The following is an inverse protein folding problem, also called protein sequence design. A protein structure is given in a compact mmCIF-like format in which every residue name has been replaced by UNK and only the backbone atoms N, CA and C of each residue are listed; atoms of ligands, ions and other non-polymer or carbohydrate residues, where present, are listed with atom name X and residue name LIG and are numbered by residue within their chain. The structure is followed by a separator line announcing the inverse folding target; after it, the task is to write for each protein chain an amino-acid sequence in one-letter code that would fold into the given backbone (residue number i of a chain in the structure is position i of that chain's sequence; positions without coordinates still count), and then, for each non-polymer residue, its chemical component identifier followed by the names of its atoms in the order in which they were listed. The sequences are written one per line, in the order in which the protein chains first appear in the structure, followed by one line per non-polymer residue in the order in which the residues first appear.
data_IF_435960493666
#
_entry.id   IF_435960493666
#
_cell.length_a   1.000
_cell.length_b   1.000
_cell.length_c   1.000
_cell.angle_alpha   90.00
_cell.angle_beta   90.00
_cell.angle_gamma   90.00
#
_symmetry.space_group_name_H-M   'P 1'
#
loop_
_entity.id
_entity.type
_entity.pdbx_description
1 polymer ?
#
# COMPACT_ATOMS: atom_id res chain seq x y z
N UNK A 1 7.73 23.76 -6.09
CA UNK A 1 7.94 23.68 -7.55
C UNK A 1 9.52 22.83 -7.68
N UNK A 2 9.65 21.97 -7.90
CA UNK A 2 10.67 21.16 -8.37
C UNK A 2 11.59 22.35 -9.38
N UNK A 3 12.89 22.74 -9.37
CA UNK A 3 13.50 23.32 -10.33
C UNK A 3 13.50 22.49 -11.13
N UNK A 4 13.55 22.87 -12.54
CA UNK A 4 14.03 22.32 -13.81
C UNK A 4 15.46 22.02 -13.95
N UNK A 5 15.95 21.13 -14.71
CA UNK A 5 16.76 20.52 -14.82
C UNK A 5 18.10 21.73 -15.00
N UNK A 6 19.22 22.32 -14.70
CA UNK A 6 20.05 22.95 -14.90
C UNK A 6 20.88 23.13 -16.22
N UNK A 7 20.49 21.90 -16.27
CA UNK A 7 20.98 22.34 -17.87
C UNK A 7 19.87 21.28 -18.70
N UNK A 8 19.74 22.06 -20.26
CA UNK A 8 18.47 21.53 -21.40
C UNK A 8 19.72 20.34 -22.34
N UNK A 9 19.06 19.18 -21.80
CA UNK A 9 19.98 18.08 -22.58
C UNK A 9 19.26 18.50 -24.08
N UNK A 10 20.28 18.81 -24.95
CA UNK A 10 20.14 18.68 -26.61
C UNK A 10 19.22 17.32 -27.16
N UNK A 11 19.42 16.22 -26.73
CA UNK A 11 19.31 14.88 -27.30
C UNK A 11 17.89 14.75 -26.55
N UNK A 12 17.13 15.37 -25.00
CA UNK A 12 16.47 15.00 -24.65
C UNK A 12 15.14 14.37 -25.32
N UNK A 13 14.35 15.27 -26.50
CA UNK A 13 13.88 14.84 -27.73
C UNK A 13 14.22 14.05 -28.39
N UNK A 14 15.39 13.81 -28.90
CA UNK A 14 15.34 12.50 -29.47
C UNK A 14 15.23 11.15 -28.94
N UNK A 15 15.71 11.10 -27.25
CA UNK A 15 15.60 10.28 -26.29
C UNK A 15 13.97 10.04 -26.07
N UNK A 16 12.85 11.21 -26.26
CA UNK A 16 11.43 10.84 -25.65
C UNK A 16 11.12 9.65 -26.15
N UNK A 17 11.80 8.89 -27.35
CA UNK A 17 10.58 7.49 -27.78
C UNK A 17 11.09 6.67 -26.88
N UNK A 18 12.12 6.45 -26.25
CA UNK A 18 12.50 5.30 -25.53
C UNK A 18 12.11 5.65 -23.75
N UNK A 19 11.65 7.22 -23.50
CA UNK A 19 11.06 6.75 -22.36
C UNK A 19 9.48 6.39 -22.62
N UNK A 20 8.94 5.06 -22.35
CA UNK A 20 7.81 4.53 -22.40
C UNK A 20 7.05 4.77 -20.70
N UNK A 21 5.77 5.43 -20.44
CA UNK A 21 5.33 5.19 -19.17
C UNK A 21 5.01 3.99 -18.60
N UNK A 22 5.66 2.73 -19.35
CA UNK A 22 5.50 1.57 -19.37
C UNK A 22 6.11 1.49 -18.13
N UNK A 23 7.48 1.62 -18.74
CA UNK A 23 9.07 1.19 -17.50
C UNK A 23 8.96 2.50 -16.25
N UNK A 24 7.89 2.85 -15.99
CA UNK A 24 7.90 4.33 -15.14
C UNK A 24 8.06 3.52 -13.14
N UNK A 25 8.99 3.78 -12.92
CA UNK A 25 9.49 3.02 -11.09
C UNK A 25 7.79 3.37 -10.85
N UNK A 26 6.72 4.04 -10.95
CA UNK A 26 5.90 4.21 -10.26
C UNK A 26 4.74 2.78 -10.65
N UNK A 27 5.16 2.29 -12.04
CA UNK A 27 4.14 1.59 -12.59
C UNK A 27 4.67 -0.01 -12.12
N UNK A 28 6.00 0.04 -12.68
CA UNK A 28 6.33 -1.00 -11.51
C UNK A 28 6.62 -1.13 -10.16
N UNK A 29 6.31 -0.70 -9.15
CA UNK A 29 6.10 -0.46 -7.96
C UNK A 29 4.65 -0.89 -8.07
N UNK A 30 3.75 -0.33 -8.47
CA UNK A 30 2.17 -1.03 -8.43
C UNK A 30 2.21 -2.05 -9.14
N UNK A 31 2.78 -2.46 -10.08
CA UNK A 31 2.42 -4.28 -10.32
C UNK A 31 3.62 -5.62 -9.27
N UNK A 32 3.97 -4.85 -8.33
CA UNK A 32 4.92 -5.91 -7.65
C UNK A 32 4.30 -6.90 -6.89
N UNK A 33 2.88 -6.17 -5.76
CA UNK A 33 2.04 -7.22 -5.36
C UNK A 33 0.81 -6.81 -5.95
N UNK A 34 0.62 -8.17 -6.92
CA UNK A 34 -0.81 -8.39 -7.80
C UNK A 34 -1.50 -8.37 -6.77
N UNK A 35 -2.58 -7.87 -6.33
CA UNK A 35 -4.13 -8.15 -5.51
C UNK A 35 -3.75 -7.71 -3.94
N UNK A 36 -2.89 -6.93 -3.58
CA UNK A 36 -1.92 -6.22 -2.46
C UNK A 36 -3.46 -5.27 -1.82
N UNK A 37 -3.85 -4.43 -2.54
CA UNK A 37 -5.31 -3.95 -1.94
C UNK A 37 -6.02 -4.97 -1.74
N UNK A 38 -6.51 -6.11 -2.43
CA UNK A 38 -7.43 -6.80 -2.41
C UNK A 38 -7.16 -7.56 -0.83
N UNK A 39 -6.26 -8.26 -0.95
CA UNK A 39 -5.37 -8.94 0.49
C UNK A 39 -5.32 -7.87 1.74
N UNK A 40 -5.04 -6.43 1.63
CA UNK A 40 -5.35 -5.97 3.15
C UNK A 40 -7.02 -5.57 3.21
N UNK A 41 -7.19 -5.39 2.04
CA UNK A 41 -9.15 -5.46 2.96
C UNK A 41 -9.49 -6.45 3.59
N UNK A 42 -9.19 -8.01 2.67
CA UNK A 42 -9.84 -9.20 3.57
C UNK A 42 -9.31 -9.01 4.51
N UNK A 43 -8.03 -8.94 5.22
CA UNK A 43 -7.23 -8.98 6.16
C UNK A 43 -8.23 -7.68 7.24
N UNK A 44 -8.08 -6.67 6.95
CA UNK A 44 -8.91 -5.59 8.27
C UNK A 44 -10.24 -6.20 7.87
N UNK A 45 -11.60 -6.72 7.46
CA UNK A 45 -12.36 -7.13 7.24
C UNK A 45 -12.44 -8.46 8.76
N UNK A 46 -11.01 -9.43 8.45
CA UNK A 46 -11.12 -10.69 8.94
C UNK A 46 -10.98 -9.96 10.86
N UNK A 47 -10.09 -9.04 11.15
CA UNK A 47 -9.51 -8.75 12.18
C UNK A 47 -10.52 -7.74 12.88
N UNK A 48 -11.45 -7.80 11.75
CA UNK A 48 -12.99 -6.25 12.61
C UNK A 48 -13.90 -7.33 12.67
N UNK A 49 -14.01 -8.71 12.23
CA UNK A 49 -14.91 -9.75 12.88
C UNK A 49 -14.18 -10.63 13.80
N UNK A 50 -13.25 -10.59 13.90
CA UNK A 50 -12.39 -11.25 14.86
C UNK A 50 -12.31 -10.74 16.11
N UNK A 51 -12.28 -9.23 16.27
CA UNK A 51 -12.28 -8.54 17.25
C UNK A 51 -14.02 -8.25 18.10
N UNK A 52 -14.82 -7.78 16.80
CA UNK A 52 -16.00 -7.72 17.50
C UNK A 52 -17.20 -8.76 17.44
N UNK A 53 -16.93 -9.93 16.48
CA UNK A 53 -18.19 -11.02 16.19
C UNK A 53 -17.56 -12.01 17.29
N UNK A 54 -16.43 -12.70 16.95
CA UNK A 54 -15.86 -13.69 16.97
C UNK A 54 -15.21 -13.93 18.52
N UNK A 55 -14.72 -13.16 19.38
CA UNK A 55 -14.63 -12.80 20.63
C UNK A 55 -15.84 -12.95 21.46
N UNK A 56 -15.36 -14.30 22.73
CA UNK A 56 -16.40 -13.94 23.37
C UNK A 56 -16.04 -12.92 24.30
N UNK A 57 -17.33 -12.47 24.80
CA UNK A 57 -17.03 -11.86 25.99
C UNK A 57 -16.70 -12.01 27.62
N UNK A 58 -15.42 -12.34 27.21
CA UNK A 58 -15.41 -12.78 28.70
C UNK A 58 -15.36 -11.68 29.65
N UNK A 59 -16.54 -12.46 30.29
CA UNK A 59 -17.26 -11.59 31.58
C UNK A 59 -15.88 -11.99 32.72
N UNK A 60 -15.27 -11.01 32.92
CA UNK A 60 -14.98 -10.35 34.22
C UNK A 60 -15.78 -11.22 35.90
N UNK A 61 -15.51 -11.90 35.98
CA UNK A 61 -15.62 -12.40 37.86
C UNK A 61 -14.52 -11.84 38.50
N UNK A 62 -14.84 -10.86 39.57
CA UNK A 62 -14.52 -10.32 40.50
C UNK A 62 -14.66 -11.78 41.04
N UNK A 63 -13.07 -12.59 41.63
CA UNK A 63 -12.95 -13.25 43.00
C UNK A 63 -12.32 -13.09 43.67
N UNK A 64 -11.76 -12.13 45.26
CA UNK A 64 -10.93 -12.07 45.53
C UNK A 64 -11.00 -12.92 46.91
N UNK A 65 -10.08 -13.75 47.33
CA UNK A 65 -9.59 -14.04 48.25
C UNK A 65 -7.94 -13.77 48.65
N UNK A 66 -7.94 -13.63 50.09
CA UNK A 66 -7.27 -13.82 50.86
C UNK A 66 -7.53 -14.26 51.91
#
# INVERSE_FOLDING_TARGET
MSEGPLYRDPWARAEAWRKSPIFSTRTQMRNLFPGFGIAVVAFGAYLIAEQTILKPKENKSEHGHH
#
